data_IF_692707186724
#
_entry.id   IF_692707186724
#
_cell.length_a   1.000
_cell.length_b   1.000
_cell.length_c   1.000
_cell.angle_alpha   90.00
_cell.angle_beta   90.00
_cell.angle_gamma   90.00
#
_symmetry.space_group_name_H-M   'P 1'
#
loop_
_entity.id
_entity.type
_entity.pdbx_description
1 polymer ?
#
# COMPACT_ATOMS: atom_id res chain seq x y z
N UNK A 1 15.12 -19.00 5.94
CA UNK A 1 13.88 -19.09 4.88
C UNK A 1 14.28 -18.10 3.85
N UNK A 2 13.66 -18.63 2.79
CA UNK A 2 14.34 -17.83 1.65
C UNK A 2 13.31 -16.87 1.25
N UNK A 3 14.25 -15.43 0.97
CA UNK A 3 13.23 -14.42 0.53
C UNK A 3 12.76 -14.61 -1.14
N UNK A 4 12.90 -15.91 -1.77
CA UNK A 4 12.43 -16.04 -2.88
C UNK A 4 10.74 -16.28 -3.87
N UNK A 5 10.41 -16.62 -2.24
CA UNK A 5 8.65 -17.31 -2.83
C UNK A 5 7.58 -16.09 -2.80
N UNK A 6 7.89 -14.94 -2.52
CA UNK A 6 7.14 -13.34 -2.38
C UNK A 6 7.45 -12.79 -3.84
N UNK A 7 8.60 -13.33 -4.04
CA UNK A 7 8.89 -12.43 -6.00
C UNK A 7 8.93 -13.22 -6.93
N UNK A 8 8.65 -14.27 -6.95
CA UNK A 8 8.27 -15.62 -7.85
C UNK A 8 6.71 -14.65 -9.06
N UNK A 9 7.65 -14.24 -10.41
CA UNK A 9 6.93 -13.93 -11.21
C UNK A 9 5.32 -14.22 -11.32
N UNK A 10 4.53 -13.29 -11.14
CA UNK A 10 2.99 -14.12 -11.65
C UNK A 10 3.11 -14.48 -13.05
N UNK A 11 2.81 -15.92 -13.72
CA UNK A 11 2.96 -15.97 -15.01
C UNK A 11 1.50 -17.21 -15.52
N UNK A 12 1.57 -17.12 -16.80
CA UNK A 12 0.27 -17.74 -16.95
C UNK A 12 -1.07 -16.75 -17.05
N UNK A 13 -2.39 -17.15 -16.93
CA UNK A 13 -3.60 -16.49 -17.07
C UNK A 13 -3.63 -15.61 -15.67
N UNK A 14 -3.23 -15.89 -14.67
CA UNK A 14 -2.78 -14.98 -13.67
C UNK A 14 -2.01 -13.58 -13.77
N UNK A 15 -1.04 -13.53 -14.45
CA UNK A 15 0.08 -12.71 -14.85
C UNK A 15 -0.58 -11.91 -15.88
N UNK A 16 -1.27 -12.23 -16.55
CA UNK A 16 -1.71 -11.53 -18.06
C UNK A 16 -3.33 -11.44 -17.47
N UNK A 17 -4.29 -11.30 -16.67
CA UNK A 17 -5.84 -10.99 -16.06
C UNK A 17 -5.82 -10.50 -14.37
N UNK A 18 -4.55 -10.63 -13.99
CA UNK A 18 -4.22 -9.91 -12.65
C UNK A 18 -3.35 -9.00 -12.58
N UNK A 19 -3.30 -7.53 -11.65
CA UNK A 19 -2.45 -6.33 -10.84
C UNK A 19 -2.09 -7.57 -9.98
N UNK A 20 -0.61 -8.08 -9.67
CA UNK A 20 0.00 -7.98 -8.62
C UNK A 20 0.00 -6.89 -7.48
N UNK A 21 -1.17 -7.05 -6.57
CA UNK A 21 -1.08 -5.89 -5.58
C UNK A 21 -0.03 -5.80 -4.18
N UNK A 22 0.58 -7.29 -4.25
CA UNK A 22 1.97 -7.53 -3.19
C UNK A 22 2.68 -6.96 -3.83
N UNK A 23 3.34 -6.96 -5.22
CA UNK A 23 4.44 -6.53 -5.74
C UNK A 23 4.28 -4.94 -6.06
N UNK A 24 3.15 -4.18 -6.22
CA UNK A 24 2.85 -2.84 -6.51
C UNK A 24 3.03 -2.19 -4.90
N UNK A 25 2.97 -2.94 -3.78
CA UNK A 25 3.33 -2.73 -2.56
C UNK A 25 4.77 -2.13 -2.09
N UNK A 26 5.04 -3.41 -2.64
CA UNK A 26 7.09 -3.73 -2.15
C UNK A 26 7.39 -2.44 -3.51
N UNK A 27 6.94 -2.29 -4.43
CA UNK A 27 7.19 -1.40 -5.18
C UNK A 27 7.14 0.50 -4.62
N UNK A 28 6.60 0.33 -3.90
CA UNK A 28 5.94 1.71 -3.82
C UNK A 28 5.21 2.21 -4.39
N UNK A 29 4.30 1.80 -5.64
CA UNK A 29 3.45 2.37 -5.78
C UNK A 29 2.35 2.39 -5.77
N UNK A 30 1.35 1.64 -4.78
CA UNK A 30 0.36 1.70 -3.76
C UNK A 30 -0.03 3.40 -3.07
N UNK A 31 -0.98 3.78 -3.18
CA UNK A 31 -1.42 4.14 -2.16
C UNK A 31 -1.19 4.53 -0.79
N UNK A 32 -0.53 5.71 0.27
CA UNK A 32 -0.68 5.55 1.40
C UNK A 32 -2.19 5.12 1.68
N UNK A 33 -2.23 3.65 2.76
CA UNK A 33 -3.94 3.82 3.26
C UNK A 33 -4.27 3.78 4.68
N UNK A 34 -4.74 5.33 4.88
CA UNK A 34 -5.10 5.81 6.61
C UNK A 34 -6.47 5.20 6.44
N UNK A 35 -6.42 5.34 8.10
CA UNK A 35 -7.78 4.96 8.91
C UNK A 35 -8.94 3.72 8.48
N UNK A 36 -8.25 2.68 7.97
CA UNK A 36 -8.45 1.56 7.45
C UNK A 36 -7.91 0.15 8.58
N UNK A 37 -7.60 0.50 9.55
CA UNK A 37 -6.59 -0.89 10.23
C UNK A 37 -7.51 -1.73 10.60
N UNK A 38 -9.18 -1.02 11.59
CA UNK A 38 -9.64 -2.43 11.87
C UNK A 38 -10.38 -2.99 10.94
N UNK A 39 -10.59 -2.78 9.35
CA UNK A 39 -11.12 -3.45 8.61
C UNK A 39 -9.68 -4.09 8.08
N UNK A 40 -8.93 -3.80 8.13
CA UNK A 40 -7.44 -4.98 7.46
C UNK A 40 -7.13 -5.78 8.52
N UNK A 41 -7.25 -5.40 9.61
CA UNK A 41 -7.04 -6.91 10.59
C UNK A 41 -8.30 -7.79 10.78
N UNK A 42 -9.60 -7.31 10.61
CA UNK A 42 -10.49 -7.95 10.32
C UNK A 42 -10.52 -8.95 8.92
N UNK A 43 -9.74 -8.44 7.90
CA UNK A 43 -9.68 -9.36 6.77
C UNK A 43 -8.96 -10.12 6.82
N UNK A 44 -7.54 -9.90 7.82
CA UNK A 44 -6.95 -10.69 8.13
C UNK A 44 -7.44 -11.75 9.19
N UNK A 45 -8.17 -11.60 10.21
CA UNK A 45 -8.98 -12.61 10.97
C UNK A 45 -9.94 -13.77 10.01
N UNK A 46 -10.23 -13.04 9.04
CA UNK A 46 -11.21 -13.66 8.13
C UNK A 46 -10.47 -14.89 7.33
N UNK A 47 -9.41 -14.63 6.64
CA UNK A 47 -8.25 -15.23 6.01
C UNK A 47 -7.79 -16.51 6.28
N UNK A 48 -7.49 -16.01 7.79
CA UNK A 48 -7.05 -17.59 9.10
C UNK A 48 -8.36 -18.31 9.81
N UNK A 49 -9.56 -17.83 8.84
CA UNK A 49 -10.49 -19.30 9.49
C UNK A 49 -10.64 -20.30 9.15
N UNK A 50 -11.24 -21.56 9.45
CA UNK A 50 -11.19 -22.65 8.88
C UNK A 50 -12.72 -23.19 8.01
N UNK A 51 -13.49 -21.41 7.90
CA UNK A 51 -14.30 -21.84 7.30
C UNK A 51 -14.97 -20.09 7.47
N UNK A 52 -15.96 -20.02 6.42
CA UNK A 52 -16.39 -18.45 5.72
C UNK A 52 -14.60 -17.98 5.88
N UNK A 53 -14.01 -18.08 5.05
CA UNK A 53 -12.64 -17.59 5.22
C UNK A 53 -12.50 -16.55 3.90
N UNK A 54 -13.84 -16.28 3.19
CA UNK A 54 -13.71 -15.19 1.74
C UNK A 54 -13.83 -13.66 2.55
N UNK A 55 -13.26 -12.87 2.78
CA UNK A 55 -13.32 -11.39 3.26
C UNK A 55 -14.60 -11.12 2.17
N UNK A 56 -15.72 -10.58 2.43
CA UNK A 56 -16.71 -9.96 1.14
C UNK A 56 -16.70 -8.08 2.59
N UNK A 57 -16.10 -7.53 1.47
CA UNK A 57 -15.94 -5.68 2.32
C UNK A 57 -17.25 -5.45 1.59
N UNK A 58 -18.05 -5.18 2.07
CA UNK A 58 -19.54 -4.54 2.01
C UNK A 58 -19.90 -2.85 2.32
N UNK A 59 -20.02 -2.54 1.77
CA UNK A 59 -20.27 -0.95 1.99
C UNK A 59 -20.56 -0.31 0.10
N UNK A 60 -20.99 1.18 0.54
CA UNK A 60 -21.43 2.18 -0.65
C UNK A 60 -20.74 2.35 -1.54
N UNK A 61 -20.41 2.43 -2.58
CA UNK A 61 -19.58 2.95 -3.83
C UNK A 61 -18.97 4.15 -3.00
N UNK A 62 -17.92 4.55 -3.28
CA UNK A 62 -16.81 5.23 -3.02
C UNK A 62 -15.99 6.10 -1.87
N UNK A 63 -16.66 4.56 -0.32
CA UNK A 63 -16.04 4.32 0.75
C UNK A 63 -14.80 4.06 0.54
N UNK A 64 -14.15 3.11 -0.16
CA UNK A 64 -12.78 3.02 -0.14
C UNK A 64 -12.46 1.72 0.34
N UNK A 65 -13.16 0.67 -0.65
CA UNK A 65 -13.31 -0.86 -0.11
C UNK A 65 -11.31 -1.10 -1.02
N UNK A 66 -11.22 -0.81 -2.26
CA UNK A 66 -10.26 -0.66 -2.78
C UNK A 66 -8.88 -0.74 -1.96
N UNK A 67 -9.00 0.24 -0.93
CA UNK A 67 -8.06 0.58 -0.14
C UNK A 67 -7.64 0.13 1.22
N UNK A 68 -8.58 -1.17 1.20
CA UNK A 68 -8.73 -1.76 2.15
C UNK A 68 -7.69 -3.11 1.73
N UNK A 69 -7.88 -3.27 0.33
CA UNK A 69 -6.99 -4.93 -0.39
C UNK A 69 -5.46 -4.08 -0.31
N UNK A 70 -5.45 -2.87 -0.65
CA UNK A 70 -3.99 -2.32 -1.18
C UNK A 70 -3.58 -2.20 -0.24
N UNK A 71 -3.69 -1.58 1.50
CA UNK A 71 -3.47 -1.44 3.12
C UNK A 71 -3.58 -3.00 3.59
N UNK A 72 -3.80 -4.20 3.07
CA UNK A 72 -3.24 -6.11 2.84
C UNK A 72 -2.13 -5.76 2.40
N UNK A 73 -1.79 -5.40 1.30
CA UNK A 73 -1.28 -5.95 0.34
C UNK A 73 0.37 -4.91 0.63
N UNK A 74 0.24 -3.67 1.72
CA UNK A 74 1.03 -3.28 2.36
C UNK A 74 1.59 -3.92 3.99
N UNK A 75 0.10 -4.13 4.30
CA UNK A 75 0.69 -5.10 5.42
C UNK A 75 1.39 -6.65 5.66
N UNK A 76 0.99 -7.12 4.36
CA UNK A 76 1.74 -8.49 3.68
C UNK A 76 3.57 -8.44 3.46
N UNK A 77 3.57 -7.38 3.01
CA UNK A 77 4.87 -6.77 2.61
C UNK A 77 5.69 -6.33 3.58
N UNK A 78 5.16 -5.46 4.82
CA UNK A 78 5.54 -5.25 5.91
C UNK A 78 5.70 -6.31 6.41
N UNK A 79 5.60 -7.50 6.48
CA UNK A 79 5.70 -8.56 7.31
C UNK A 79 4.59 -8.32 9.22
N UNK A 80 4.06 -7.34 9.30
CA UNK A 80 2.85 -6.94 9.81
C UNK A 80 1.36 -8.01 9.89
N UNK A 81 1.68 -9.35 9.26
CA UNK A 81 0.64 -10.15 9.34
C UNK A 81 1.26 -11.32 9.94
N UNK A 82 0.30 -12.43 10.53
CA UNK A 82 0.52 -13.95 11.10
C UNK A 82 1.11 -14.43 10.35
N UNK A 83 2.22 -15.12 10.97
CA UNK A 83 2.99 -16.25 10.20
C UNK A 83 2.60 -16.96 8.52
N UNK A 84 1.74 -17.69 8.64
CA UNK A 84 0.33 -18.46 8.20
C UNK A 84 0.20 -17.24 6.47
N UNK A 85 0.30 -15.98 6.92
CA UNK A 85 0.14 -14.73 5.45
C UNK A 85 1.46 -14.27 5.20
N UNK A 86 2.52 -14.75 5.77
CA UNK A 86 3.87 -13.95 5.17
C UNK A 86 4.33 -14.33 3.53
N UNK A 87 4.16 -15.84 3.24
CA UNK A 87 3.84 -15.88 2.26
C UNK A 87 2.81 -15.80 1.05
N UNK A 88 1.71 -14.85 1.87
CA UNK A 88 0.62 -14.81 0.58
C UNK A 88 0.64 -13.37 -0.03
N UNK A 89 0.27 -13.86 -1.22
CA UNK A 89 0.67 -12.72 -2.67
C UNK A 89 -0.81 -12.68 -3.04
N UNK A 90 -0.93 -10.67 -3.16
CA UNK A 90 -2.77 -10.49 -3.40
C UNK A 90 -2.63 -10.17 -4.65
N UNK A 91 -3.71 -10.72 -5.32
CA UNK A 91 -3.84 -10.20 -6.95
C UNK A 91 -4.86 -9.76 -6.84
N UNK A 92 -5.08 -8.68 -7.81
CA UNK A 92 -6.64 -7.93 -8.05
C UNK A 92 -7.01 -8.41 -9.48
N UNK A 93 -8.07 -9.02 -9.72
CA UNK A 93 -8.68 -9.23 -10.94
C UNK A 93 -9.03 -8.25 -11.64
N UNK A 94 -8.29 -8.09 -13.09
CA UNK A 94 -8.59 -7.18 -14.29
C UNK A 94 -9.85 -7.31 -15.09
N UNK A 95 -10.77 -6.95 -14.77
CA UNK A 95 -12.35 -7.16 -15.43
C UNK A 95 -12.16 -6.61 -17.20
N UNK A 96 -11.07 -5.42 -16.65
CA UNK A 96 -10.96 -4.99 -18.77
C UNK A 96 -10.24 -6.21 -18.88
N UNK A 97 -8.94 -6.13 -18.73
CA UNK A 97 -8.18 -7.50 -19.41
C UNK A 97 -8.96 -8.55 -19.83
N UNK A 98 -9.71 -9.65 -18.90
CA UNK A 98 -10.89 -10.37 -19.21
C UNK A 98 -11.26 -10.13 -20.14
N UNK A 99 -12.33 -9.11 -20.62
CA UNK A 99 -12.96 -8.91 -21.25
C UNK A 99 -12.14 -8.50 -22.86
N UNK A 100 -11.29 -7.80 -22.63
CA UNK A 100 -10.45 -7.58 -24.26
C UNK A 100 -9.68 -8.83 -24.89
N UNK A 101 -10.27 -7.86 -26.54
CA UNK A 101 -9.82 -9.11 -26.94
C UNK A 101 -10.83 -10.44 -27.25
N UNK A 102 -12.11 -10.27 -26.24
CA UNK A 102 -12.89 -11.26 -26.32
C UNK A 102 -14.04 -11.35 -27.33
N UNK A 103 -13.89 -11.06 -28.69
CA UNK A 103 -15.20 -11.08 -29.33
C UNK A 103 -16.04 -12.54 -29.54
N UNK A 104 -15.70 -13.16 -28.73
CA UNK A 104 -16.54 -14.85 -28.70
C UNK A 104 -16.49 -15.28 -26.95
N UNK A 105 -18.18 -15.14 -26.81
CA UNK A 105 -18.11 -15.76 -25.42
C UNK A 105 -16.89 -16.99 -24.61
N UNK A 106 -17.16 -18.29 -25.36
CA UNK A 106 -16.23 -19.14 -24.95
C UNK A 106 -14.92 -18.55 -24.82
N UNK A 107 -14.19 -17.79 -25.25
CA UNK A 107 -12.95 -17.53 -24.55
C UNK A 107 -12.67 -16.37 -23.78
N UNK A 108 -13.83 -16.08 -23.15
CA UNK A 108 -13.73 -15.39 -21.92
C UNK A 108 -14.15 -16.44 -20.87
N UNK A 109 -14.96 -17.39 -20.85
CA UNK A 109 -15.03 -18.44 -19.89
C UNK A 109 -13.96 -19.25 -19.95
N UNK A 110 -13.18 -19.45 -21.38
CA UNK A 110 -11.83 -20.05 -21.21
C UNK A 110 -11.03 -19.57 -20.41
N UNK A 111 -10.56 -18.30 -19.97
CA UNK A 111 -10.09 -17.73 -19.59
C UNK A 111 -10.48 -17.43 -17.83
N UNK A 112 -11.27 -17.42 -17.75
CA UNK A 112 -12.15 -17.33 -16.09
C UNK A 112 -11.72 -18.86 -15.68
N UNK A 113 -11.93 -20.13 -16.48
CA UNK A 113 -11.31 -21.38 -16.03
C UNK A 113 -9.99 -21.38 -15.81
N UNK A 114 -9.16 -21.11 -17.04
CA UNK A 114 -7.37 -20.92 -16.65
C UNK A 114 -7.21 -20.06 -15.16
N UNK A 115 -7.95 -19.02 -14.96
CA UNK A 115 -7.56 -18.39 -13.74
C UNK A 115 -8.07 -18.80 -12.51
N UNK A 116 -9.03 -19.55 -12.43
CA UNK A 116 -9.30 -20.36 -11.31
C UNK A 116 -8.89 -21.62 -11.08
N UNK A 117 -8.31 -21.98 -12.19
CA UNK A 117 -7.34 -23.61 -12.21
C UNK A 117 -6.34 -23.07 -11.66
N UNK A 118 -5.52 -21.91 -12.14
CA UNK A 118 -4.26 -21.33 -11.61
C UNK A 118 -4.05 -20.76 -10.45
N UNK A 119 -5.15 -20.14 -9.62
CA UNK A 119 -5.44 -19.68 -8.41
C UNK A 119 -6.12 -21.21 -7.27
N UNK A 120 -6.87 -21.90 -7.85
CA UNK A 120 -6.64 -23.00 -6.64
C UNK A 120 -5.50 -23.98 -7.07
N UNK A 121 -4.67 -24.01 -7.87
CA UNK A 121 -3.17 -24.65 -8.04
C UNK A 121 -2.13 -24.17 -6.97
N UNK A 122 -2.46 -22.75 -6.09
CA UNK A 122 -1.80 -21.79 -5.64
C UNK A 122 -2.28 -21.59 -4.63
N UNK A 123 -2.39 -22.15 -2.91
CA UNK A 123 -2.91 -21.89 -1.76
C UNK A 123 -2.27 -20.76 -1.39
N UNK A 124 -1.31 -20.14 -1.67
CA UNK A 124 -0.84 -18.70 -1.29
C UNK A 124 -0.94 -17.62 -1.86
N UNK A 125 -2.41 -18.05 -3.05
CA UNK A 125 -2.78 -16.51 -3.48
C UNK A 125 -3.84 -16.56 -3.11
N UNK A 126 -4.03 -15.15 -2.48
CA UNK A 126 -5.51 -14.27 -2.89
C UNK A 126 -5.86 -13.97 -3.60
N UNK A 127 -7.26 -13.55 -4.25
CA UNK A 127 -7.91 -13.18 -5.29
C UNK A 127 -8.78 -11.66 -4.75
N UNK A 128 -7.85 -10.62 -4.81
CA UNK A 128 -9.10 -9.43 -4.98
C UNK A 128 -10.22 -9.61 -6.06
N UNK A 129 -11.17 -9.33 -6.39
CA UNK A 129 -12.40 -8.93 -6.98
C UNK A 129 -12.92 -7.89 -6.57
N UNK A 130 -13.10 -6.94 -6.93
CA UNK A 130 -13.61 -5.52 -7.06
C UNK A 130 -15.10 -6.31 -7.90
N UNK A 131 -16.21 -5.28 -7.21
CA UNK A 131 -17.33 -5.57 -7.74
C UNK A 131 -17.88 -6.90 -8.28
N UNK A 132 -17.62 -7.59 -7.01
CA UNK A 132 -17.94 -9.17 -6.68
C UNK A 132 -18.99 -9.91 -7.77
N UNK A 133 -20.38 -8.90 -7.44
CA UNK A 133 -21.35 -8.72 -8.03
C UNK A 133 -21.46 -9.44 -9.43
N UNK A 134 -20.71 -8.88 -10.04
CA UNK A 134 -20.34 -8.68 -11.54
C UNK A 134 -20.12 -10.39 -12.34
N UNK A 135 -19.05 -10.60 -11.08
CA UNK A 135 -18.77 -12.45 -11.38
C UNK A 135 -19.80 -13.76 -10.88
N UNK A 136 -20.50 -13.16 -9.82
CA UNK A 136 -21.64 -13.77 -9.23
C UNK A 136 -22.96 -13.51 -9.43
N UNK A 137 -23.49 -12.32 -9.81
CA UNK A 137 -24.38 -12.30 -10.06
C UNK A 137 -25.22 -11.55 -11.35
N UNK A 138 -24.62 -11.69 -12.26
CA UNK A 138 -24.80 -11.08 -13.48
C UNK A 138 -25.24 -11.80 -14.69
N UNK A 139 -26.66 -12.11 -14.35
CA UNK A 139 -27.34 -13.05 -15.09
C UNK A 139 -28.44 -12.42 -15.59
N UNK A 140 -28.45 -10.73 -15.65
CA UNK A 140 -30.04 -10.47 -16.32
C UNK A 140 -29.58 -9.37 -16.70
N UNK A 141 -28.86 -8.81 -17.23
CA UNK A 141 -28.43 -7.51 -17.86
C UNK A 141 -27.03 -7.95 -18.58
N UNK A 142 -27.66 -7.80 -19.63
CA UNK A 142 -26.23 -7.90 -21.30
C UNK A 142 -25.66 -9.20 -21.67
N UNK A 143 -25.98 -10.06 -21.91
CA UNK A 143 -26.38 -10.63 -22.75
C UNK A 143 -24.61 -11.67 -22.97
N UNK A 144 -23.68 -10.96 -22.18
CA UNK A 144 -21.89 -11.44 -22.17
C UNK A 144 -21.74 -12.25 -21.20
N UNK A 145 -22.34 -12.11 -20.10
CA UNK A 145 -21.88 -12.56 -18.48
C UNK A 145 -23.12 -13.96 -17.85
N UNK A 146 -23.53 -14.54 -18.83
CA UNK A 146 -24.47 -15.48 -17.83
C UNK A 146 -23.96 -16.75 -17.83
N UNK A 147 -22.76 -16.79 -17.93
CA UNK A 147 -21.51 -18.14 -17.41
C UNK A 147 -20.50 -18.42 -16.83
N UNK A 148 -20.16 -17.03 -16.18
CA UNK A 148 -18.96 -17.22 -15.65
C UNK A 148 -19.58 -17.44 -14.03
N UNK A 149 -20.53 -17.08 -13.69
CA UNK A 149 -20.89 -17.09 -12.40
C UNK A 149 -21.29 -18.79 -12.18
N UNK A 150 -21.41 -19.33 -12.94
CA UNK A 150 -21.73 -21.26 -12.86
C UNK A 150 -20.45 -21.87 -13.17
N UNK A 151 -19.16 -21.24 -13.47
CA UNK A 151 -18.01 -21.59 -13.36
C UNK A 151 -17.23 -20.99 -12.64
N UNK A 152 -17.36 -20.49 -11.69
CA UNK A 152 -17.05 -19.75 -10.92
C UNK A 152 -17.54 -20.13 -9.49
N UNK A 153 -18.85 -20.17 -9.07
CA UNK A 153 -19.69 -20.92 -8.46
C UNK A 153 -19.18 -22.13 -7.27
N UNK A 154 -18.89 -23.21 -8.41
CA UNK A 154 -18.37 -24.48 -7.86
C UNK A 154 -17.13 -24.56 -7.08
N UNK A 155 -16.13 -23.96 -7.82
CA UNK A 155 -14.93 -23.40 -7.20
C UNK A 155 -14.84 -23.11 -6.13
N UNK A 156 -15.42 -21.46 -5.54
CA UNK A 156 -15.95 -20.84 -4.02
C UNK A 156 -16.73 -21.75 -3.55
N UNK A 157 -17.43 -22.76 -4.05
CA UNK A 157 -18.39 -23.59 -2.41
C UNK A 157 -17.69 -24.57 -2.18
N UNK A 158 -16.23 -24.80 -3.29
CA UNK A 158 -15.56 -26.22 -2.34
C UNK A 158 -14.74 -25.14 -1.60
N UNK A 159 -14.71 -24.00 -1.84
CA UNK A 159 -13.34 -23.68 -1.13
C UNK A 159 -12.03 -23.76 -1.63
N UNK A 160 -12.30 -23.98 -3.08
CA UNK A 160 -10.58 -24.50 -3.27
C UNK A 160 -9.44 -23.03 -3.73
N UNK A 161 -9.94 -21.75 -3.67
CA UNK A 161 -9.14 -20.59 -3.40
C UNK A 161 -9.64 -19.90 -2.32
N UNK A 162 -9.19 -19.20 -1.92
CA UNK A 162 -9.09 -17.46 -1.21
C UNK A 162 -9.38 -16.49 -1.98
N UNK A 163 -10.61 -15.73 -1.96
CA UNK A 163 -11.36 -14.74 -2.22
C UNK A 163 -11.51 -13.32 -1.37
N UNK A 164 -11.03 -12.13 -1.54
CA UNK A 164 -11.95 -11.17 -1.15
C UNK A 164 -12.31 -10.11 -2.27
N UNK A 165 -13.65 -10.11 -2.28
CA UNK A 165 -14.51 -9.28 -2.89
C UNK A 165 -15.25 -8.20 -2.01
N UNK A 166 -15.20 -6.77 -2.93
CA UNK A 166 -16.08 -5.77 -2.80
C UNK A 166 -17.23 -5.87 -3.37
N UNK A 167 -18.41 -5.32 -2.62
CA UNK A 167 -19.61 -4.93 -3.52
C UNK A 167 -20.63 -4.22 -2.37
N UNK A 168 -21.09 -3.66 -3.07
CA UNK A 168 -22.35 -2.62 -2.44
C UNK A 168 -23.48 -3.67 -1.59
N UNK A 169 -24.10 -3.27 -0.50
CA UNK A 169 -24.91 -4.07 0.46
C UNK A 169 -25.96 -4.88 0.17
N UNK A 170 -26.41 -4.31 -1.29
CA UNK A 170 -27.84 -4.59 -1.95
C UNK A 170 -27.68 -5.35 -2.51
N UNK A 171 -26.29 -5.37 -3.56
CA UNK A 171 -26.04 -6.66 -4.19
C UNK A 171 -24.97 -7.78 -2.94
N UNK A 172 -24.57 -7.65 -1.92
CA UNK A 172 -24.29 -8.14 -0.97
C UNK A 172 -25.63 -9.48 -0.35
N UNK A 173 -26.58 -9.08 -0.88
CA UNK A 173 -27.73 -9.36 0.11
C UNK A 173 -27.89 -9.97 -0.79
N UNK A 174 -28.60 -9.35 -2.06
CA UNK A 174 -28.89 -10.24 -3.24
C UNK A 174 -28.12 -11.89 -3.95
N UNK A 175 -27.11 -11.36 -3.86
CA UNK A 175 -26.23 -12.55 -5.16
C UNK A 175 -25.10 -13.17 -3.84
N UNK A 176 -25.26 -13.00 -2.54
CA UNK A 176 -24.41 -13.67 -1.88
C UNK A 176 -25.05 -14.22 -0.38
N UNK A 177 -25.95 -13.34 -0.18
CA UNK A 177 -26.78 -13.74 0.85
C UNK A 177 -28.34 -14.67 0.67
N UNK A 178 -28.56 -14.43 -0.58
CA UNK A 178 -29.37 -15.04 -1.65
C UNK A 178 -29.30 -16.41 -1.97
N UNK A 179 -27.94 -16.78 -1.60
CA UNK A 179 -26.93 -17.90 -1.91
C UNK A 179 -26.83 -18.65 -0.78
N UNK A 180 -27.80 -19.82 -0.28
CA UNK A 180 -26.70 -20.82 0.76
C UNK A 180 -25.59 -21.00 0.64
N UNK A 181 -25.24 -21.42 -0.44
CA UNK A 181 -23.94 -22.14 -0.55
C UNK A 181 -22.58 -21.27 -0.61
N UNK A 182 -22.98 -19.95 -1.18
CA UNK A 182 -21.90 -18.62 -1.16
C UNK A 182 -22.15 -18.04 0.25
N UNK A 183 -23.16 -18.42 1.05
CA UNK A 183 -23.07 -17.69 2.73
C UNK A 183 -22.33 -18.47 3.40
N UNK A 184 -22.09 -19.57 3.33
CA UNK A 184 -21.09 -20.79 4.23
C UNK A 184 -19.63 -20.39 3.85
N UNK A 185 -19.59 -19.47 2.67
CA UNK A 185 -17.80 -19.23 2.35
C UNK A 185 -17.82 -17.87 2.57
N UNK A 186 -18.31 -16.48 2.45
CA UNK A 186 -18.33 -15.44 2.26
C UNK A 186 -18.74 -14.79 4.36
N UNK A 187 -17.81 -14.22 4.42
CA UNK A 187 -17.93 -13.36 6.03
C UNK A 187 -18.18 -12.10 5.63
N UNK A 188 -19.09 -11.08 6.18
CA UNK A 188 -19.41 -9.98 5.93
C UNK A 188 -18.34 -9.47 6.90
N UNK A 189 -17.72 -8.39 6.19
CA UNK A 189 -16.75 -6.96 6.45
C UNK A 189 -17.57 -5.77 6.29
N UNK A 190 -18.19 -5.22 7.73
CA UNK A 190 -18.90 -3.66 7.03
C UNK A 190 -17.78 -2.67 6.82
N UNK A 191 -17.48 -1.96 5.60
CA UNK A 191 -17.09 -0.60 5.52
C UNK A 191 -17.42 0.17 5.26
N UNK A 192 -17.57 1.42 6.32
CA UNK A 192 -17.97 2.54 6.55
C UNK A 192 -17.90 3.56 5.77
N UNK A 193 -18.51 4.15 5.80
CA UNK A 193 -17.78 5.87 5.68
C UNK A 193 -17.09 6.76 6.32
N UNK A 194 -16.20 7.02 5.92
CA UNK A 194 -15.09 7.70 6.81
C UNK A 194 -15.54 9.08 7.95
N UNK A 195 -15.17 9.38 8.49
CA UNK A 195 -15.58 10.71 9.18
C UNK A 195 -14.57 11.79 8.89
N UNK A 196 -15.22 13.25 8.92
CA UNK A 196 -15.14 14.28 8.50
C UNK A 196 -12.73 14.23 8.78
N UNK A 197 -12.71 14.09 10.48
CA UNK A 197 -11.41 14.27 10.32
C UNK A 197 -10.77 12.86 9.76
N UNK A 198 -10.95 11.89 9.80
CA UNK A 198 -10.12 10.67 9.12
C UNK A 198 -10.40 10.61 7.82
N UNK A 199 -11.47 11.66 6.68
CA UNK A 199 -11.10 11.81 5.57
C UNK A 199 -9.79 13.05 5.38
N UNK A 200 -9.71 14.11 6.27
CA UNK A 200 -8.48 14.91 6.20
C UNK A 200 -7.30 14.33 6.33
N UNK A 201 -7.38 12.92 6.93
CA UNK A 201 -5.82 12.95 7.59
C UNK A 201 -5.78 11.69 6.01
N UNK A 202 -6.56 10.68 5.45
CA UNK A 202 -6.56 10.22 4.31
C UNK A 202 -6.26 11.39 2.92
N UNK A 203 -6.49 12.71 2.90
CA UNK A 203 -6.53 13.68 1.99
C UNK A 203 -5.01 14.25 2.25
N UNK A 204 -4.48 14.24 3.37
CA UNK A 204 -3.17 15.04 4.25
C UNK A 204 -1.94 13.54 3.31
N UNK A 205 -2.68 12.64 3.74
CA UNK A 205 -1.57 11.63 3.13
C UNK A 205 -1.26 11.08 1.76
N UNK A 206 -2.14 11.76 1.23
CA UNK A 206 -2.01 12.17 -0.68
C UNK A 206 -1.78 13.31 -1.12
N UNK A 207 -1.55 14.01 -0.24
CA UNK A 207 -0.89 15.87 -1.02
C UNK A 207 0.42 15.30 -1.96
N UNK A 208 1.42 15.05 -1.31
CA UNK A 208 2.52 15.04 -2.49
C UNK A 208 2.45 13.87 -3.20
N UNK A 209 1.56 13.51 -3.45
CA UNK A 209 1.34 12.82 -4.79
C UNK A 209 0.53 13.61 -6.29
N UNK A 210 -0.59 13.95 -5.75
CA UNK A 210 -1.20 15.00 -5.82
C UNK A 210 -0.58 16.22 -6.47
N UNK A 211 0.07 17.05 -5.23
CA UNK A 211 0.91 17.76 -5.68
C UNK A 211 2.18 17.87 -6.57
N UNK A 212 2.63 16.59 -6.62
CA UNK A 212 3.58 16.18 -7.98
C UNK A 212 3.17 16.08 -9.34
N UNK A 213 1.96 15.07 -9.41
CA UNK A 213 1.26 14.85 -10.17
C UNK A 213 0.96 16.32 -11.43
N UNK A 214 0.23 17.19 -10.66
CA UNK A 214 -0.54 18.27 -10.87
C UNK A 214 0.57 19.69 -11.28
N UNK A 215 1.79 19.35 -10.62
CA UNK A 215 2.57 20.50 -10.40
C UNK A 215 2.14 21.72 -9.94
N UNK A 216 1.50 21.12 -8.91
CA UNK A 216 0.45 22.69 -7.76
C UNK A 216 1.23 22.36 -6.58
N UNK A 217 0.68 23.45 -5.71
CA UNK A 217 1.18 23.52 -4.08
C UNK A 217 -0.38 23.32 -3.68
N UNK A 218 -0.79 22.33 -2.54
CA UNK A 218 -1.95 22.35 -2.26
C UNK A 218 -2.42 23.17 -0.42
N UNK A 219 -2.56 24.03 -0.36
CA UNK A 219 -2.96 24.94 1.15
C UNK A 219 -4.00 23.68 1.83
N UNK A 220 -3.66 24.37 2.80
CA UNK A 220 -4.17 23.70 4.26
C UNK A 220 -6.36 23.97 4.17
N UNK A 221 -6.19 24.86 3.42
CA UNK A 221 -7.82 25.12 3.56
C UNK A 221 -8.45 24.54 2.05
N UNK A 222 -7.36 24.64 1.19
CA UNK A 222 -7.70 23.33 0.38
C UNK A 222 -8.50 22.18 0.81
N UNK A 223 -7.43 21.68 1.95
CA UNK A 223 -7.99 20.46 2.38
C UNK A 223 -9.18 20.23 2.89
N UNK A 224 -9.31 21.34 3.76
CA UNK A 224 -10.64 21.29 4.64
C UNK A 224 -11.51 21.82 3.88
N UNK A 225 -11.91 22.40 3.04
CA UNK A 225 -13.04 22.84 1.76
C UNK A 225 -13.17 21.62 1.51
N UNK A 226 -12.33 21.02 0.68
CA UNK A 226 -12.55 19.50 0.24
C UNK A 226 -13.71 18.76 0.97
N UNK A 227 -13.42 18.38 1.85
CA UNK A 227 -14.29 17.71 2.92
C UNK A 227 -15.72 18.31 3.15
N UNK A 228 -15.30 19.66 3.54
CA UNK A 228 -16.45 20.54 4.31
C UNK A 228 -17.67 20.94 3.24
N UNK A 229 -17.27 21.44 1.90
CA UNK A 229 -18.00 21.88 0.94
C UNK A 229 -18.59 20.44 0.16
N UNK A 230 -18.08 19.37 0.08
CA UNK A 230 -18.91 18.16 -0.19
C UNK A 230 -19.92 17.40 0.82
N UNK A 231 -19.53 17.32 2.14
CA UNK A 231 -20.64 17.40 3.12
C UNK A 231 -21.58 17.77 2.61
N UNK A 232 -21.94 18.97 2.39
CA UNK A 232 -23.26 20.22 2.38
C UNK A 232 -23.40 19.68 1.13
N UNK A 233 -22.64 19.94 -0.37
CA UNK A 233 -23.48 20.28 -1.26
C UNK A 233 -23.12 18.80 -2.45
N UNK A 234 -22.72 18.04 -1.75
CA UNK A 234 -22.85 16.60 -3.00
C UNK A 234 -22.77 15.16 -2.08
N UNK A 235 -24.36 15.06 -1.37
CA UNK A 235 -24.96 14.13 -0.53
C UNK A 235 -25.10 12.70 -1.21
N UNK A 236 -25.29 12.45 -2.57
CA UNK A 236 -25.18 11.52 -3.43
C UNK A 236 -23.98 10.64 -3.29
N UNK A 237 -22.75 10.96 -3.27
CA UNK A 237 -21.54 10.73 -3.21
C UNK A 237 -21.15 10.30 -1.27
N UNK A 238 -20.07 9.71 -1.42
CA UNK A 238 -19.20 9.45 -0.27
C UNK A 238 -18.03 9.80 0.01
N UNK A 239 -17.49 10.12 1.35
CA UNK A 239 -16.67 10.13 2.09
C UNK A 239 -15.54 8.71 1.72
N UNK A 240 -14.29 8.62 1.25
CA UNK A 240 -13.61 9.58 0.98
C UNK A 240 -13.52 10.06 -0.28
N UNK A 241 -14.21 9.45 -1.77
CA UNK A 241 -13.75 9.65 -2.86
C UNK A 241 -14.64 11.05 -3.24
N UNK A 242 -15.44 11.25 -2.75
CA UNK A 242 -16.25 12.62 -3.22
C UNK A 242 -15.22 13.94 -2.87
N UNK A 243 -14.34 13.94 -1.71
CA UNK A 243 -13.14 14.67 -1.28
C UNK A 243 -12.13 15.13 -2.13
N UNK A 244 -11.67 13.94 -2.38
CA UNK A 244 -10.69 13.55 -3.51
C UNK A 244 -10.84 14.20 -4.24
N UNK A 245 -12.12 13.81 -4.95
CA UNK A 245 -12.17 14.03 -6.84
C UNK A 245 -12.67 15.17 -6.92
N UNK A 246 -13.07 16.17 -5.91
CA UNK A 246 -12.97 17.41 -5.94
C UNK A 246 -11.54 18.38 -5.69
N UNK A 247 -10.81 17.46 -5.03
CA UNK A 247 -9.21 18.76 -4.63
C UNK A 247 -8.48 17.64 -5.98
N UNK A 248 -8.42 16.43 -6.81
CA UNK A 248 -8.03 16.25 -7.85
C UNK A 248 -8.70 17.48 -8.91
N UNK A 249 -9.30 17.51 -8.87
CA UNK A 249 -10.48 18.27 -10.05
C UNK A 249 -9.99 20.25 -10.22
N UNK A 250 -9.76 20.59 -8.80
CA UNK A 250 -9.48 21.76 -8.63
C UNK A 250 -7.48 22.01 -9.13
N UNK A 251 -7.04 20.68 -8.46
CA UNK A 251 -5.75 21.00 -8.80
C UNK A 251 -5.47 20.79 -10.34
N UNK A 252 -6.43 20.05 -11.12
CA UNK A 252 -5.68 19.67 -12.87
C UNK A 252 -6.50 20.93 -13.30
N UNK A 253 -7.58 21.60 -12.75
CA UNK A 253 -8.21 23.32 -13.21
C UNK A 253 -7.25 23.88 -13.00
N UNK A 254 -5.89 24.44 -11.59
CA UNK A 254 -5.46 25.36 -11.51
C UNK A 254 -3.94 24.86 -12.85
N UNK A 255 -3.58 24.01 -12.62
CA UNK A 255 -2.86 23.41 -13.64
C UNK A 255 -2.70 24.04 -14.74
N UNK A 256 -4.28 23.25 -15.47
CA UNK A 256 -4.70 23.96 -16.57
C UNK A 256 -4.20 25.19 -17.55
N UNK A 257 -5.13 26.20 -16.14
CA UNK A 257 -4.99 27.77 -16.43
C UNK A 257 -3.82 28.17 -15.75
N UNK A 258 -2.59 27.88 -15.39
CA UNK A 258 -1.21 28.23 -15.03
C UNK A 258 -0.43 28.09 -16.08
N UNK A 259 0.39 29.35 -15.63
CA UNK A 259 1.57 29.68 -17.00
C UNK A 259 2.82 29.52 -16.03
N UNK A 260 3.61 28.27 -16.42
CA UNK A 260 4.80 27.96 -15.23
C UNK A 260 5.98 29.06 -15.83
N UNK A 261 6.29 29.54 -15.17
CA UNK A 261 7.90 30.38 -15.69
C UNK A 261 9.00 29.13 -16.30
N UNK A 262 9.63 29.85 -16.75
CA UNK A 262 10.83 29.26 -17.75
C UNK A 262 11.69 28.71 -16.59
N UNK A 263 11.95 28.82 -15.34
CA UNK A 263 12.55 28.67 -14.58
C UNK A 263 11.40 27.47 -13.78
N UNK A 264 10.30 27.30 -13.29
CA UNK A 264 9.64 26.10 -13.02
C UNK A 264 9.50 25.00 -14.03
N UNK A 265 9.02 25.86 -15.41
CA UNK A 265 9.41 24.48 -16.03
C UNK A 265 10.44 23.59 -16.33
N UNK A 266 11.67 24.21 -16.15
CA UNK A 266 13.02 23.15 -16.68
C UNK A 266 13.01 22.58 -15.19
N UNK A 267 12.69 23.03 -13.80
CA UNK A 267 12.68 22.30 -12.72
C UNK A 267 11.73 21.19 -12.51
N UNK A 268 10.54 21.26 -13.21
CA UNK A 268 9.71 19.95 -13.11
C UNK A 268 9.81 19.35 -14.29
N UNK A 269 10.97 19.26 -15.47
CA UNK A 269 11.36 18.62 -16.41
C UNK A 269 12.28 17.34 -15.89
N UNK A 270 12.83 18.75 -14.84
CA UNK A 270 14.14 17.51 -14.00
C UNK A 270 14.53 17.18 -13.37
N UNK A 271 12.87 17.27 -12.19
CA UNK A 271 12.00 16.24 -11.17
C UNK A 271 11.67 14.94 -12.10
N UNK A 272 10.73 15.19 -13.29
CA UNK A 272 10.68 13.87 -14.56
C UNK A 272 11.74 13.09 -14.81
N UNK A 273 12.78 13.68 -15.00
CA UNK A 273 13.65 12.91 -15.19
C UNK A 273 14.43 11.99 -13.98
N UNK A 274 14.51 12.56 -13.39
CA UNK A 274 15.19 12.23 -11.64
C UNK A 274 14.45 11.08 -11.15
N UNK A 275 13.14 11.00 -11.51
CA UNK A 275 12.31 10.07 -11.28
C UNK A 275 12.19 9.04 -11.73
N UNK A 276 12.36 9.15 -12.97
CA UNK A 276 12.01 8.15 -14.14
C UNK A 276 13.86 7.07 -14.11
N UNK A 277 15.18 8.50 -13.41
CA UNK A 277 16.06 7.71 -13.39
C UNK A 277 16.29 6.89 -12.40
N UNK A 278 15.67 7.26 -10.86
CA UNK A 278 15.20 6.49 -9.58
C UNK A 278 14.95 4.39 -10.65
N UNK A 279 15.51 3.79 -9.99
CA UNK A 279 15.79 2.80 -9.92
C UNK A 279 14.28 2.40 -9.09
N UNK A 280 13.31 2.11 -9.55
CA UNK A 280 12.24 0.67 -8.93
C UNK A 280 13.00 0.42 -8.24
N UNK A 281 13.03 0.66 -6.69
CA UNK A 281 13.13 -0.73 -5.68
C UNK A 281 13.14 -1.96 -6.49
N UNK A 282 14.12 -2.72 -6.53
CA UNK A 282 13.96 -3.67 -7.24
C UNK A 282 14.94 -4.64 -8.14
N UNK A 283 16.19 -3.74 -8.67
CA UNK A 283 17.42 -4.25 -9.05
C UNK A 283 18.39 -3.72 -7.93
N UNK A 284 19.09 -4.86 -7.33
CA UNK A 284 20.12 -4.57 -7.09
C UNK A 284 20.55 -5.28 -5.60
N UNK A 285 20.90 -6.53 -5.46
CA UNK A 285 21.58 -7.27 -4.62
C UNK A 285 22.08 -6.32 -3.67
N UNK A 286 21.49 -5.96 -2.59
CA UNK A 286 22.88 -5.41 -1.63
C UNK A 286 22.95 -6.35 -0.22
N UNK A 287 24.22 -7.35 -1.20
CA UNK A 287 24.52 -8.60 -0.16
C UNK A 287 24.65 -7.87 1.16
N UNK A 288 23.81 -9.09 2.74
CA UNK A 288 24.34 -8.68 3.48
C UNK A 288 25.46 -8.63 3.89
N UNK A 289 26.27 -7.67 4.90
CA UNK A 289 27.52 -8.06 5.40
C UNK A 289 27.53 -9.24 5.95
N UNK A 290 29.04 -9.74 5.71
CA UNK A 290 29.11 -10.89 6.19
C UNK A 290 29.25 -10.74 7.67
N UNK A 291 28.27 -11.64 8.63
CA UNK A 291 28.63 -11.59 10.12
C UNK A 291 29.87 -12.35 10.80
N UNK A 292 30.64 -11.67 11.44
CA UNK A 292 32.61 -12.09 12.02
C UNK A 292 31.82 -13.68 12.20
N UNK A 293 33.48 -14.07 11.91
CA UNK A 293 33.22 -15.62 12.22
C UNK A 293 33.19 -15.98 13.47
N UNK A 294 32.38 -16.95 13.87
CA UNK A 294 32.09 -17.88 15.26
C UNK A 294 33.31 -18.28 15.54
N UNK A 295 33.83 -18.76 16.93
CA UNK A 295 35.18 -19.17 17.19
C UNK A 295 34.27 -20.50 17.22
N UNK A 296 35.44 -21.59 16.55
CA UNK A 296 34.87 -23.03 16.79
C UNK A 296 35.63 -23.77 18.03
N UNK A 297 35.01 -23.82 19.37
CA UNK A 297 35.49 -24.44 20.69
C UNK A 297 34.52 -25.62 20.64
N UNK A 298 34.80 -26.97 20.21
CA UNK A 298 34.09 -28.19 20.49
C UNK A 298 34.12 -28.50 21.53
N UNK A 299 33.05 -29.40 22.30
CA UNK A 299 33.18 -30.58 23.03
C UNK A 299 32.26 -31.61 22.81
N UNK A 300 32.20 -32.49 22.39
CA UNK A 300 31.08 -33.80 22.80
C UNK A 300 30.54 -33.47 23.60
N UNK A 301 29.16 -34.21 23.87
CA UNK A 301 28.62 -34.86 24.76
C UNK A 301 27.52 -35.86 24.15
N UNK A 302 27.69 -37.05 24.42
CA UNK A 302 26.21 -38.07 23.60
C UNK A 302 25.77 -38.12 25.29
N UNK A 303 24.33 -38.57 25.09
CA UNK A 303 23.57 -38.72 26.49
C UNK A 303 22.04 -38.99 26.31
N UNK A 304 21.76 -39.74 26.56
CA UNK A 304 20.52 -40.15 26.34
C UNK A 304 19.19 -39.53 26.71
N UNK A 305 18.62 -39.15 25.91
CA UNK A 305 16.98 -38.43 26.59
C UNK A 305 15.86 -39.48 27.30
N UNK A 306 16.13 -39.43 28.63
CA UNK A 306 15.28 -39.99 29.29
C UNK A 306 14.35 -38.46 29.86
N UNK A 307 12.58 -39.31 29.49
CA UNK A 307 11.55 -38.65 30.04
C UNK A 307 11.28 -37.92 31.75
N UNK A 308 11.92 -36.64 31.33
CA UNK A 308 11.52 -35.65 32.87
C UNK A 308 12.20 -34.02 32.15
N UNK A 309 11.42 -33.58 31.38
CA UNK A 309 12.05 -32.45 31.12
C UNK A 309 10.96 -31.48 30.80
N UNK A 310 9.67 -31.82 31.05
CA UNK A 310 8.40 -30.36 31.40
C UNK A 310 7.90 -30.00 31.94
N UNK A 311 8.50 -30.47 33.47
CA UNK A 311 8.14 -29.96 34.94
C UNK A 311 9.18 -28.98 35.52
N UNK A 312 10.48 -28.85 34.53
CA UNK A 312 11.55 -27.78 35.12
C UNK A 312 11.31 -26.85 34.77
N UNK A 313 10.80 -26.42 33.19
CA UNK A 313 10.87 -25.76 32.47
C UNK A 313 9.62 -24.29 32.79
N UNK A 314 9.27 -24.93 33.69
CA UNK A 314 7.83 -23.70 34.10
C UNK A 314 8.52 -22.57 35.40
N UNK A 315 8.96 -23.48 36.11
CA UNK A 315 9.96 -22.61 37.12
C UNK A 315 10.63 -21.78 37.10
N UNK A 316 11.89 -21.78 36.00
CA UNK A 316 12.45 -21.18 36.01
C UNK A 316 12.69 -19.88 34.57
N UNK A 317 11.43 -20.17 33.86
CA UNK A 317 10.81 -18.89 33.27
C UNK A 317 10.65 -17.76 33.36
N UNK A 318 10.37 -17.56 35.14
CA UNK A 318 9.49 -16.26 35.94
C UNK A 318 10.79 -15.70 36.43
N UNK A 319 11.79 -16.03 36.80
CA UNK A 319 13.28 -15.51 37.20
C UNK A 319 13.65 -14.40 36.16
N UNK A 320 14.25 -15.02 34.45
CA UNK A 320 14.26 -14.51 33.70
C UNK A 320 13.46 -13.41 32.90
N UNK A 321 12.38 -13.16 33.14
CA UNK A 321 11.71 -11.99 33.18
C UNK A 321 11.78 -10.95 33.84
N UNK A 322 12.22 -11.03 35.11
CA UNK A 322 12.43 -10.18 36.41
C UNK A 322 13.59 -9.48 36.01
N UNK A 323 14.71 -10.14 35.68
CA UNK A 323 15.77 -9.82 35.15
C UNK A 323 16.26 -8.58 34.21
N UNK A 324 15.09 -8.83 32.96
CA UNK A 324 15.23 -7.91 31.87
C UNK A 324 14.17 -6.27 32.71
N UNK A 325 13.53 -6.23 33.47
CA UNK A 325 13.19 -5.55 33.97
C UNK A 325 13.87 -4.57 34.55
N UNK A 326 15.04 -4.86 35.16
CA UNK A 326 15.75 -3.89 36.24
C UNK A 326 17.10 -3.84 35.18
N UNK A 327 17.55 -3.79 34.23
CA UNK A 327 18.56 -3.49 33.18
C UNK A 327 17.87 -2.05 32.30
N UNK A 328 16.85 -1.93 32.18
CA UNK A 328 16.24 -1.16 30.85
C UNK A 328 15.82 0.14 31.93
N UNK A 329 15.89 0.16 33.32
CA UNK A 329 16.40 1.78 33.53
C UNK A 329 17.42 2.40 33.69
N UNK A 330 18.55 1.70 33.72
CA UNK A 330 20.31 2.00 33.70
C UNK A 330 20.56 2.74 32.50
N UNK A 331 20.29 2.65 31.98
CA UNK A 331 20.49 3.55 30.33
C UNK A 331 20.16 4.81 30.07
N UNK A 332 19.33 5.16 30.71
CA UNK A 332 18.52 6.64 30.48
C UNK A 332 18.99 7.67 31.69
N UNK A 333 19.76 7.69 32.34
CA UNK A 333 20.14 8.22 33.58
C UNK A 333 21.55 8.18 33.69
N UNK A 334 22.40 9.01 32.95
CA UNK A 334 23.79 9.76 33.19
C UNK A 334 24.12 10.84 32.20
N UNK A 335 24.35 12.37 32.39
CA UNK A 335 24.98 12.93 31.40
C UNK A 335 26.82 12.85 32.17
N UNK A 336 27.63 13.31 31.32
CA UNK A 336 29.19 13.15 31.96
C UNK A 336 29.18 14.53 32.08
N UNK A 337 29.91 15.18 32.63
CA UNK A 337 30.80 16.17 33.11
C UNK A 337 31.94 15.96 32.54
N UNK A 338 33.20 16.80 32.31
CA UNK A 338 34.25 16.96 32.06
C UNK A 338 35.67 16.35 32.66
N UNK A 339 36.91 16.21 31.67
CA UNK A 339 38.33 16.57 32.10
C UNK A 339 38.99 15.46 33.10
N UNK A 340 39.99 14.72 33.03
CA UNK A 340 41.00 15.75 32.19
C UNK A 340 42.22 15.07 31.62
N UNK A 341 42.89 16.04 30.55
CA UNK A 341 44.27 16.02 30.25
C UNK A 341 45.21 14.36 30.28
N UNK A 342 45.15 14.48 28.98
CA UNK A 342 46.91 13.20 28.97
C UNK A 342 47.42 13.69 27.61
N UNK A 343 48.46 14.31 27.63
CA UNK A 343 49.56 14.77 26.21
C UNK A 343 50.48 13.33 25.88
N UNK A 344 50.01 13.20 24.52
CA UNK A 344 50.45 12.32 23.08
C UNK A 344 51.67 12.60 22.41
N UNK A 345 52.90 12.17 22.51
CA UNK A 345 54.32 12.43 22.14
C UNK A 345 54.22 13.10 21.13
N UNK A 346 54.68 13.90 20.18
CA UNK A 346 54.96 13.93 18.51
C UNK A 346 55.09 13.14 17.49
N UNK A 347 54.84 12.46 16.74
CA UNK A 347 55.31 11.92 15.89
C UNK A 347 56.68 12.59 15.01
N UNK A 348 57.49 12.33 14.75
CA UNK A 348 58.53 12.40 13.69
C UNK A 348 57.96 12.31 12.26
N UNK A 349 58.83 13.26 11.36
CA UNK A 349 58.72 13.51 10.08
C UNK A 349 59.22 12.42 9.16
N UNK A 350 58.20 11.91 8.38
CA UNK A 350 58.61 10.96 7.66
C UNK A 350 59.18 11.59 6.18
N UNK A 351 59.39 11.41 4.98
CA UNK A 351 60.12 11.93 4.05
C UNK A 351 59.61 12.10 2.58
N UNK A 352 59.90 12.92 2.22
CA UNK A 352 59.51 13.59 0.99
C UNK A 352 58.98 12.91 -0.09
N UNK A 353 57.59 12.59 -0.88
CA UNK A 353 57.12 11.63 -1.95
C UNK A 353 56.78 12.52 -2.71
N UNK A 354 56.95 11.79 -3.89
CA UNK A 354 57.44 12.87 -5.28
C UNK A 354 55.95 12.39 -6.09
N UNK A 355 55.35 14.09 -6.22
CA UNK A 355 54.71 14.18 -7.54
C UNK A 355 53.41 13.03 -7.46
N UNK A 356 52.26 13.71 -7.10
CA UNK A 356 50.62 12.97 -7.49
C UNK A 356 49.93 14.53 -8.16
N UNK A 357 49.84 14.42 -9.21
CA UNK A 357 48.93 15.14 -9.69
C UNK A 357 47.33 15.57 -8.98
N UNK A 358 47.14 16.89 -9.13
CA UNK A 358 45.58 17.16 -8.28
C UNK A 358 44.43 16.19 -8.73
N UNK A 359 43.77 15.29 -8.26
CA UNK A 359 42.61 14.74 -8.56
C UNK A 359 42.06 15.66 -9.24
N UNK A 360 40.64 15.48 -10.42
CA UNK A 360 40.27 16.56 -10.66
C UNK A 360 38.46 16.62 -9.75
N UNK A 361 38.40 17.82 -9.23
CA UNK A 361 37.31 18.00 -8.56
C UNK A 361 36.13 17.10 -8.71
N UNK A 362 35.54 16.43 -7.73
CA UNK A 362 34.22 15.56 -7.64
C UNK A 362 33.02 16.25 -8.66
N UNK A 363 32.45 15.98 -9.59
CA UNK A 363 31.65 16.87 -10.47
C UNK A 363 30.60 17.36 -9.22
N UNK A 364 30.57 18.52 -9.91
CA UNK A 364 29.30 19.24 -8.37
C UNK A 364 28.22 18.39 -8.41
N UNK A 365 27.99 17.73 -7.07
CA UNK A 365 26.98 17.24 -7.18
C UNK A 365 25.54 17.44 -7.32
N UNK A 366 24.77 17.10 -8.18
CA UNK A 366 23.71 17.33 -8.75
C UNK A 366 22.52 17.35 -7.48
N UNK A 367 21.83 18.50 -7.70
CA UNK A 367 20.83 19.02 -6.27
C UNK A 367 19.90 17.40 -6.44
N UNK A 368 20.32 17.04 -4.95
CA UNK A 368 19.42 15.91 -4.48
C UNK A 368 17.75 15.72 -5.02
N UNK A 369 16.99 14.71 -5.20
CA UNK A 369 15.46 14.89 -5.50
C UNK A 369 14.78 15.95 -4.79
N UNK A 370 15.33 15.57 -3.25
CA UNK A 370 14.68 16.32 -1.75
C UNK A 370 14.66 17.76 -2.05
N UNK A 371 16.09 18.10 -2.66
CA UNK A 371 16.57 19.32 -2.40
C UNK A 371 16.02 20.35 -3.54
N UNK A 372 15.56 19.61 -4.82
CA UNK A 372 14.74 20.04 -5.94
C UNK A 372 13.44 20.25 -5.64
N UNK A 373 12.41 19.36 -5.04
CA UNK A 373 11.32 19.16 -4.83
C UNK A 373 11.11 20.09 -3.21
N UNK A 374 11.91 20.98 -2.23
CA UNK A 374 11.64 21.91 -1.66
C UNK A 374 11.74 23.15 -2.53
N UNK A 375 13.08 23.75 -2.98
CA UNK A 375 12.94 24.41 -4.22
C UNK A 375 11.70 24.75 -5.33
N UNK A 376 11.57 23.53 -5.73
CA UNK A 376 10.22 23.51 -6.62
C UNK A 376 9.21 24.17 -6.16
N UNK A 377 8.87 23.56 -5.09
CA UNK A 377 7.60 23.95 -3.86
C UNK A 377 7.61 25.80 -3.71
N UNK A 378 8.96 25.84 -3.03
CA UNK A 378 8.94 27.18 -2.87
C UNK A 378 8.31 28.51 -4.63
N UNK A 379 9.46 27.84 -5.06
CA UNK A 379 9.06 28.22 -6.62
C UNK A 379 7.40 28.37 -7.36
N UNK A 380 6.54 27.43 -6.81
CA UNK A 380 5.61 27.35 -7.05
C UNK A 380 4.50 27.55 -6.40
N UNK A 381 5.42 28.69 -5.21
CA UNK A 381 4.51 29.26 -4.18
C UNK A 381 4.77 30.60 -4.19
N UNK A 382 5.91 31.35 -4.99
CA UNK A 382 6.24 32.55 -5.29
C UNK A 382 5.39 32.64 -6.57
N UNK A 383 5.74 31.81 -7.45
CA UNK A 383 4.57 31.72 -9.26
C UNK A 383 3.14 31.71 -8.65
N UNK A 384 3.04 31.86 -7.39
CA UNK A 384 0.78 32.05 -7.33
C UNK A 384 0.39 30.59 -7.34
N UNK A 385 0.75 29.17 -8.06
CA UNK A 385 0.58 27.73 -8.14
C UNK A 385 0.34 27.61 -7.12
N UNK A 386 -0.78 27.76 -6.49
CA UNK A 386 -1.57 27.44 -5.10
C UNK A 386 -3.10 27.04 -5.28
N UNK A 387 -3.12 25.63 -4.92
CA UNK A 387 -4.44 25.36 -4.78
C UNK A 387 -5.31 25.74 -3.56
N UNK A 388 -6.36 26.65 -3.58
CA UNK A 388 -6.67 26.83 -2.22
C UNK A 388 -8.23 26.53 -2.30
N UNK A 389 -9.02 27.28 -0.86
CA UNK A 389 -10.34 26.80 -1.04
C UNK A 389 -11.41 27.24 -1.69
N UNK A 390 -11.16 28.49 -2.13
CA UNK A 390 -11.45 29.10 -2.91
C UNK A 390 -11.86 28.39 -4.44
N UNK A 391 -10.73 27.70 -4.76
CA UNK A 391 -10.69 27.09 -6.15
C UNK A 391 -11.27 25.61 -5.77
N UNK A 392 -11.58 24.87 -4.68
CA UNK A 392 -12.41 23.99 -4.61
C UNK A 392 -13.70 24.20 -4.07
N UNK A 393 -14.14 25.36 -4.18
CA UNK A 393 -15.33 26.01 -3.84
C UNK A 393 -15.80 25.96 -5.36
N UNK A 394 -15.07 26.34 -6.39
CA UNK A 394 -15.19 26.94 -8.04
C UNK A 394 -15.88 25.32 -8.33
N UNK A 395 -15.23 24.51 -8.14
CA UNK A 395 -15.72 23.12 -8.28
C UNK A 395 -16.80 22.92 -7.76
N UNK A 396 -16.95 22.27 -6.80
CA UNK A 396 -17.99 21.97 -5.99
C UNK A 396 -19.31 23.03 -6.84
N UNK A 397 -19.30 24.24 -7.06
CA UNK A 397 -20.43 24.79 -7.86
C UNK A 397 -20.57 24.46 -9.41
N UNK A 398 -19.56 23.87 -9.64
CA UNK A 398 -19.71 23.70 -11.43
C UNK A 398 -20.06 22.18 -11.17
N UNK A 399 -19.64 21.58 -10.30
CA UNK A 399 -20.86 20.03 -9.87
C UNK A 399 -21.88 19.57 -10.04
N UNK A 400 -22.41 21.22 -9.31
CA UNK A 400 -23.54 21.29 -8.17
C UNK A 400 -25.04 22.29 -9.13
N UNK A 401 -23.93 23.13 -9.22
CA UNK A 401 -24.91 24.38 -10.29
C UNK A 401 -25.29 25.37 -9.58
N UNK A 402 -24.67 25.06 -8.29
CA UNK A 402 -25.15 26.01 -6.66
C UNK A 402 -23.76 27.26 -6.93
N UNK A 403 -24.20 28.41 -6.47
CA UNK A 403 -23.20 29.13 -5.81
C UNK A 403 -22.80 28.56 -4.47
N UNK A 404 -21.82 28.38 -4.11
CA UNK A 404 -20.77 27.69 -3.29
C UNK A 404 -20.04 29.33 -2.89
N UNK A 405 -19.50 29.51 -1.91
CA UNK A 405 -18.75 30.18 -0.88
C UNK A 405 -18.13 29.77 0.08
N UNK A 406 -16.71 30.17 -0.09
CA UNK A 406 -16.07 28.84 0.96
C UNK A 406 -14.98 31.18 1.88
N UNK A 407 -15.05 30.84 3.14
CA UNK A 407 -14.20 31.56 3.92
C UNK A 407 -13.37 30.85 4.60
N UNK A 408 -12.36 31.54 4.82
CA UNK A 408 -10.67 30.93 5.22
C UNK A 408 -10.85 30.47 7.33
#
# INVERSE_FOLDING_TARGET
MDEGDLGRRVTGALGRFTRDLTSEAREGRLEPVRCRDEEVARVIDILLRHGKNNPALVGPAGVGKTAIAEGLAQRLVGGDVPLVLRTTRLLALDHVALMAGTAYRGQYEERIRALVHETSADPDVVLFVDELHNLIGQGTAIGVAMDAANMLKPSLVRGDFRVIGATTGEEYDRWICGDPALERRFQRVLVRELSAEETLDVLRARLERLERHHNVVIADDAVRASVELTDVHMLDRRRPDRAIDVLDEACAHTQAVTRFTARAEAMIVRRRELLRQRPVRGRGSERPAEPPPRDSGGSDDDGSLGSDGLETFARDGLSALQRFGAELESIFTATPVGAPDRVAPRPAPAPADVGQRPAPAPPATAPSLAVLEVELRSLLIEDGVVVRGLDVARVVALATGHTVRWSE
#
